data_IF_825359787136
#
_entry.id   IF_825359787136
#
_cell.length_a   1.000
_cell.length_b   1.000
_cell.length_c   1.000
_cell.angle_alpha   90.00
_cell.angle_beta   90.00
_cell.angle_gamma   90.00
#
_symmetry.space_group_name_H-M   'P 1'
#
loop_
_entity.id
_entity.type
_entity.pdbx_description
1 polymer ?
#
# COMPACT_ATOMS: atom_id res chain seq x y z
N UNK A 1 -3.01 16.93 42.33
CA UNK A 1 -2.61 18.32 41.95
C UNK A 1 -2.78 19.29 40.54
N UNK A 2 -3.48 18.70 39.77
CA UNK A 2 -3.84 19.74 38.72
C UNK A 2 -4.76 20.56 38.21
N UNK A 3 -5.81 19.97 39.18
CA UNK A 3 -6.97 21.19 39.34
C UNK A 3 -6.79 22.44 40.35
N UNK A 4 -6.17 21.85 41.25
CA UNK A 4 -6.25 23.53 42.01
C UNK A 4 -4.99 24.51 41.62
N UNK A 5 -4.00 24.36 40.34
CA UNK A 5 -3.24 25.18 39.86
C UNK A 5 -4.32 25.73 38.80
N UNK A 6 -5.28 25.19 37.81
CA UNK A 6 -6.14 25.55 36.96
C UNK A 6 -7.14 27.15 37.86
N UNK A 7 -7.46 27.07 39.18
CA UNK A 7 -8.82 27.33 40.27
C UNK A 7 -7.58 28.87 40.21
N UNK A 8 -6.30 28.51 40.18
CA UNK A 8 -5.50 30.12 41.00
C UNK A 8 -5.37 31.06 39.72
N UNK A 9 -5.02 29.93 38.23
CA UNK A 9 -4.92 31.05 37.22
C UNK A 9 -6.31 31.35 36.70
N UNK A 10 -7.40 31.33 36.95
CA UNK A 10 -8.85 31.47 36.30
C UNK A 10 -9.35 32.74 37.81
N UNK A 11 -8.98 33.21 38.79
CA UNK A 11 -8.81 33.94 39.43
C UNK A 11 -7.57 35.24 39.35
N UNK A 12 -6.60 35.16 38.73
CA UNK A 12 -5.34 36.41 38.07
C UNK A 12 -6.53 36.80 37.53
N UNK A 13 -6.58 35.60 35.94
CA UNK A 13 -7.24 36.59 34.71
C UNK A 13 -8.54 37.18 34.82
N UNK A 14 -9.55 36.90 36.04
CA UNK A 14 -10.47 37.78 36.38
C UNK A 14 -9.71 38.89 37.17
N UNK A 15 -9.07 39.04 37.77
CA UNK A 15 -8.68 40.36 38.48
C UNK A 15 -7.90 41.20 37.11
N UNK A 16 -7.05 40.58 36.30
CA UNK A 16 -6.47 41.51 35.37
C UNK A 16 -7.79 41.92 34.04
N UNK A 17 -9.02 41.80 34.33
CA UNK A 17 -10.16 42.19 33.39
C UNK A 17 -10.34 43.33 34.24
N UNK A 18 -10.87 43.41 35.43
CA UNK A 18 -11.49 44.69 36.32
C UNK A 18 -10.31 45.39 36.52
N UNK A 19 -9.23 45.49 36.04
CA UNK A 19 -8.00 46.41 36.66
C UNK A 19 -8.26 47.42 35.07
N UNK A 20 -8.20 46.45 34.08
CA UNK A 20 -8.95 46.99 32.54
C UNK A 20 -10.15 48.15 32.31
N UNK A 21 -11.01 47.38 33.09
CA UNK A 21 -12.06 48.17 33.08
C UNK A 21 -12.81 49.57 34.01
N UNK A 22 -11.45 49.71 35.08
CA UNK A 22 -11.81 50.72 35.85
C UNK A 22 -10.22 51.55 35.35
N UNK A 23 -9.76 51.50 34.30
CA UNK A 23 -8.62 52.32 33.71
C UNK A 23 -9.65 53.42 32.41
N UNK A 24 -10.36 52.54 31.99
CA UNK A 24 -11.43 52.88 30.67
C UNK A 24 -12.68 54.12 30.94
N UNK A 25 -12.08 55.03 31.88
CA UNK A 25 -13.36 56.05 32.32
C UNK A 25 -13.14 57.62 32.46
N UNK A 26 -11.50 57.66 31.61
CA UNK A 26 -10.80 58.72 31.30
C UNK A 26 -10.12 59.62 30.12
N UNK A 27 -10.51 58.99 28.98
CA UNK A 27 -9.68 59.33 28.08
C UNK A 27 -11.33 59.57 26.68
N UNK A 28 -10.73 60.34 25.72
CA UNK A 28 -11.48 61.05 24.44
C UNK A 28 -11.59 60.28 23.38
N UNK A 29 -12.67 60.05 23.25
CA UNK A 29 -13.19 58.95 21.57
C UNK A 29 -11.52 59.03 20.75
N UNK A 30 -10.96 58.15 21.08
CA UNK A 30 -10.10 56.89 20.08
C UNK A 30 -10.38 55.91 19.58
N UNK A 31 -10.18 56.15 18.28
CA UNK A 31 -10.90 55.65 17.42
C UNK A 31 -11.04 54.03 17.52
N UNK A 32 -11.79 53.06 17.36
CA UNK A 32 -12.29 51.83 17.49
C UNK A 32 -11.07 50.48 16.78
N UNK A 33 -10.12 51.18 15.60
CA UNK A 33 -9.52 50.38 14.91
C UNK A 33 -7.97 49.72 15.39
N UNK A 34 -7.85 50.52 16.82
CA UNK A 34 -6.56 49.62 17.47
C UNK A 34 -6.88 48.96 18.43
N UNK A 35 -8.01 48.46 18.85
CA UNK A 35 -8.60 47.75 19.43
C UNK A 35 -8.95 45.89 18.85
N UNK A 36 -8.25 45.55 18.03
CA UNK A 36 -8.03 44.78 17.17
C UNK A 36 -7.22 43.23 17.36
N UNK A 37 -6.55 43.54 18.22
CA UNK A 37 -4.90 42.70 18.93
C UNK A 37 -5.71 40.87 19.68
N UNK A 38 -6.87 40.89 19.70
CA UNK A 38 -7.36 40.12 20.33
C UNK A 38 -7.84 38.54 20.10
N UNK A 39 -7.23 38.02 18.91
CA UNK A 39 -7.81 36.19 18.44
C UNK A 39 -7.01 35.48 18.35
N UNK A 40 -5.93 34.89 19.40
CA UNK A 40 -4.82 33.79 19.13
C UNK A 40 -6.02 32.39 18.52
N UNK A 41 -7.30 32.27 19.08
CA UNK A 41 -7.68 31.09 19.49
C UNK A 41 -7.95 30.59 17.48
N UNK A 42 -8.29 30.75 16.53
CA UNK A 42 -8.21 30.38 15.34
C UNK A 42 -7.25 30.37 15.00
N UNK A 43 -5.89 30.62 14.68
CA UNK A 43 -4.59 30.39 13.98
C UNK A 43 -3.94 29.32 15.09
N UNK A 44 -4.19 28.85 15.98
CA UNK A 44 -3.26 27.98 16.64
C UNK A 44 -4.29 26.77 16.32
N UNK A 45 -5.31 26.80 16.47
CA UNK A 45 -6.13 25.15 16.18
C UNK A 45 -5.75 25.29 14.40
N UNK A 46 -5.26 25.99 13.62
CA UNK A 46 -5.71 25.42 12.33
C UNK A 46 -3.73 24.98 12.20
N UNK A 47 -2.77 25.59 12.76
CA UNK A 47 -1.58 25.20 13.03
C UNK A 47 -2.16 23.55 13.47
N UNK A 48 -2.17 23.38 14.56
CA UNK A 48 -2.52 22.28 15.51
C UNK A 48 -3.13 20.88 14.88
N UNK A 49 -4.37 21.36 13.61
CA UNK A 49 -4.32 20.54 12.48
C UNK A 49 -3.60 20.24 11.66
N UNK A 50 -2.85 20.83 11.34
CA UNK A 50 -1.97 21.10 10.15
C UNK A 50 -0.64 20.03 10.10
N UNK A 51 -0.14 20.31 11.63
CA UNK A 51 0.87 19.70 12.36
C UNK A 51 0.07 18.05 12.92
N UNK A 52 -1.01 17.89 13.22
CA UNK A 52 -2.16 16.35 13.24
C UNK A 52 -1.98 16.10 11.91
N UNK A 53 -2.08 16.23 11.03
CA UNK A 53 -2.29 16.44 9.48
C UNK A 53 -0.80 15.21 9.21
N UNK A 54 0.02 16.52 9.29
CA UNK A 54 1.65 16.13 8.89
C UNK A 54 2.14 14.90 10.00
N UNK A 55 1.97 14.67 10.88
CA UNK A 55 2.44 13.38 11.98
C UNK A 55 1.21 12.33 11.54
N UNK A 56 0.36 12.72 11.16
CA UNK A 56 -0.47 11.66 10.77
C UNK A 56 -0.12 10.63 9.66
N UNK A 57 0.14 11.33 8.41
CA UNK A 57 0.70 11.19 7.57
C UNK A 57 2.04 10.51 7.58
N UNK A 58 2.92 10.59 7.60
CA UNK A 58 3.88 10.43 8.00
C UNK A 58 3.90 8.51 8.72
N UNK A 59 3.41 8.40 10.07
CA UNK A 59 2.74 7.04 10.43
C UNK A 59 2.20 5.87 9.75
N UNK A 60 1.62 6.71 8.68
CA UNK A 60 0.81 5.56 7.81
C UNK A 60 2.34 5.30 6.76
N UNK A 61 2.95 5.95 6.00
CA UNK A 61 4.25 5.85 5.17
C UNK A 61 4.71 4.80 5.83
N UNK A 62 5.27 4.39 6.62
CA UNK A 62 6.29 3.80 6.94
C UNK A 62 5.63 2.43 7.43
N UNK A 63 3.90 2.74 7.79
CA UNK A 63 3.54 1.25 7.94
C UNK A 63 3.30 0.62 6.26
N UNK A 64 3.17 1.33 5.42
CA UNK A 64 2.95 0.91 3.99
C UNK A 64 4.64 0.11 3.33
N UNK A 65 5.31 0.90 3.59
CA UNK A 65 6.89 0.98 3.30
C UNK A 65 7.29 -0.57 3.98
N UNK A 66 6.68 -0.55 5.40
CA UNK A 66 7.21 -2.06 6.30
C UNK A 66 6.10 -3.30 5.36
N UNK A 67 4.90 -2.99 5.43
CA UNK A 67 4.20 -3.64 4.87
C UNK A 67 4.48 -4.30 3.45
N UNK A 68 4.78 -3.25 2.46
CA UNK A 68 5.72 -3.95 1.38
C UNK A 68 7.03 -4.45 1.13
N UNK A 69 8.07 -4.05 2.49
CA UNK A 69 9.01 -4.98 2.24
C UNK A 69 9.16 -6.36 3.26
N UNK A 70 7.88 -6.59 3.98
CA UNK A 70 7.34 -7.72 4.38
C UNK A 70 6.79 -8.80 3.12
N UNK A 71 5.81 -8.51 2.49
CA UNK A 71 5.80 -9.13 0.70
C UNK A 71 6.84 -9.10 -0.16
N UNK A 72 7.52 -8.23 0.41
CA UNK A 72 9.06 -8.45 -1.03
C UNK A 72 9.64 -9.68 -0.39
N UNK A 73 10.00 -9.92 0.92
CA UNK A 73 10.78 -10.71 1.48
C UNK A 73 9.95 -12.27 1.41
N UNK A 74 8.54 -11.93 1.78
CA UNK A 74 7.53 -13.23 1.28
C UNK A 74 7.43 -13.74 0.08
N UNK A 75 8.07 -12.92 -0.82
CA UNK A 75 7.92 -13.07 -2.34
C UNK A 75 9.37 -13.94 -2.48
N UNK A 76 10.26 -13.51 -2.51
CA UNK A 76 11.68 -13.80 -2.45
C UNK A 76 11.80 -15.02 -1.34
N UNK A 77 11.43 -15.50 -0.25
CA UNK A 77 11.23 -17.00 0.59
C UNK A 77 10.81 -18.35 -0.16
N UNK A 78 9.15 -17.53 -1.06
CA UNK A 78 8.42 -18.42 -1.71
C UNK A 78 9.07 -19.41 -2.96
N UNK A 79 9.49 -18.21 -3.15
CA UNK A 79 10.95 -18.32 -4.92
C UNK A 79 12.09 -19.60 -3.77
N UNK A 80 12.05 -19.60 -2.78
CA UNK A 80 13.33 -20.41 -2.46
C UNK A 80 13.09 -21.70 -2.38
N UNK A 81 11.51 -21.72 -1.22
CA UNK A 81 11.19 -23.27 -0.75
C UNK A 81 11.15 -24.16 -2.17
N UNK A 82 10.53 -23.53 -3.06
CA UNK A 82 9.89 -24.68 -4.17
C UNK A 82 11.25 -24.08 -5.00
N UNK A 83 11.68 -25.25 -5.15
CA UNK A 83 12.90 -25.48 -6.62
C UNK A 83 12.54 -25.99 -7.76
N UNK A 84 11.04 -26.32 -8.05
CA UNK A 84 10.76 -26.13 -9.90
C UNK A 84 10.22 -25.03 -10.15
N UNK A 85 11.10 -23.84 -9.85
CA UNK A 85 10.74 -22.82 -10.67
C UNK A 85 11.48 -22.55 -12.15
N UNK A 86 12.50 -23.40 -12.61
CA UNK A 86 13.39 -23.58 -13.46
C UNK A 86 12.89 -24.78 -14.07
N UNK A 87 12.25 -24.57 -15.46
CA UNK A 87 12.26 -26.04 -16.48
C UNK A 87 11.33 -26.04 -17.60
N UNK A 88 10.59 -27.03 -17.93
CA UNK A 88 9.54 -27.01 -18.68
C UNK A 88 8.03 -26.70 -17.97
N UNK A 89 7.85 -27.02 -16.86
CA UNK A 89 6.69 -27.09 -16.11
C UNK A 89 7.53 -26.48 -14.72
N UNK A 90 7.21 -25.06 -14.32
CA UNK A 90 7.52 -24.13 -13.60
C UNK A 90 6.05 -23.97 -12.48
N UNK A 91 6.27 -24.20 -11.33
CA UNK A 91 5.31 -23.77 -10.64
C UNK A 91 5.92 -22.44 -9.97
N UNK A 92 4.78 -21.02 -9.86
CA UNK A 92 5.19 -20.16 -9.51
C UNK A 92 4.38 -19.70 -7.89
N UNK A 93 4.68 -20.24 -7.05
CA UNK A 93 4.07 -19.86 -5.80
C UNK A 93 4.14 -18.54 -5.52
N UNK A 94 4.69 -17.85 -5.91
CA UNK A 94 5.26 -16.68 -5.52
C UNK A 94 3.76 -15.61 -5.83
N UNK A 95 3.75 -15.82 -7.24
CA UNK A 95 2.58 -14.97 -8.02
C UNK A 95 1.50 -15.26 -7.39
N UNK A 96 1.36 -15.91 -6.06
CA UNK A 96 0.10 -16.22 -5.62
C UNK A 96 -0.04 -14.84 -4.73
N UNK A 97 0.87 -14.04 -4.16
CA UNK A 97 0.85 -13.33 -3.45
C UNK A 97 0.23 -11.69 -4.14
N UNK A 98 0.36 -11.96 -5.97
CA UNK A 98 -0.54 -10.92 -6.56
C UNK A 98 -2.05 -10.50 -5.92
N UNK A 99 -2.66 -12.07 -5.33
CA UNK A 99 -4.09 -11.65 -4.94
C UNK A 99 -3.98 -10.77 -4.04
N UNK A 100 -2.69 -10.60 -3.04
CA UNK A 100 -2.82 -9.56 -2.12
C UNK A 100 -3.35 -7.87 -2.48
N UNK A 101 -2.37 -7.97 -4.04
CA UNK A 101 -2.90 -6.39 -4.41
C UNK A 101 -3.89 -6.15 -5.12
N UNK A 102 -4.97 -7.23 -5.42
CA UNK A 102 -6.33 -7.27 -5.99
C UNK A 102 -6.72 -6.54 -4.82
N UNK A 103 -6.88 -6.45 -3.34
CA UNK A 103 -7.33 -6.10 -1.98
C UNK A 103 -6.47 -4.81 -1.93
N UNK A 104 -5.72 -4.54 -2.14
CA UNK A 104 -4.85 -3.55 -1.90
C UNK A 104 -3.63 -2.85 -2.55
N UNK A 105 -3.85 -1.91 -3.17
CA UNK A 105 -2.83 -1.31 -4.45
C UNK A 105 -1.80 -0.86 -4.07
N UNK A 106 -1.92 -0.79 -2.47
CA UNK A 106 -0.38 -0.29 -2.21
C UNK A 106 0.89 -1.68 -2.35
N UNK A 107 0.17 -2.67 -2.18
CA UNK A 107 1.36 -3.81 -2.29
C UNK A 107 1.70 -3.98 -3.68
N UNK A 108 1.49 -3.46 -4.80
CA UNK A 108 2.21 -3.44 -5.94
C UNK A 108 3.80 -3.28 -5.57
N UNK A 109 4.35 -2.50 -5.49
CA UNK A 109 5.76 -2.30 -5.19
C UNK A 109 6.41 -3.56 -4.65
N UNK A 110 5.69 -3.82 -3.16
CA UNK A 110 6.21 -5.11 -3.11
C UNK A 110 6.23 -6.50 -3.63
N UNK A 111 5.21 -6.56 -4.01
CA UNK A 111 5.09 -7.85 -4.86
C UNK A 111 6.24 -7.30 -6.04
N UNK A 112 6.05 -6.59 -7.16
CA UNK A 112 7.00 -6.23 -8.18
C UNK A 112 8.32 -5.94 -7.76
N UNK A 113 8.74 -5.62 -6.79
CA UNK A 113 10.41 -5.65 -6.13
C UNK A 113 10.62 -6.94 -5.42
N UNK A 114 9.39 -7.55 -5.26
CA UNK A 114 10.20 -9.12 -4.98
C UNK A 114 10.13 -10.07 -6.24
N UNK A 115 9.77 -9.76 -7.45
CA UNK A 115 9.92 -10.41 -8.79
C UNK A 115 11.21 -10.10 -9.18
N UNK A 116 11.07 -8.78 -9.19
CA UNK A 116 12.54 -8.08 -9.63
C UNK A 116 14.02 -8.35 -8.76
N UNK A 117 13.91 -8.52 -7.47
CA UNK A 117 15.04 -8.73 -6.95
C UNK A 117 14.98 -10.32 -7.23
N UNK A 118 14.08 -11.27 -7.16
CA UNK A 118 13.93 -12.63 -7.30
C UNK A 118 14.97 -12.89 -8.70
N UNK A 119 14.22 -12.37 -9.59
CA UNK A 119 15.15 -12.69 -10.86
C UNK A 119 16.31 -11.78 -11.46
N UNK A 120 16.76 -10.72 -10.09
CA UNK A 120 18.17 -10.53 -10.51
C UNK A 120 19.25 -11.33 -9.37
N UNK A 121 18.62 -12.01 -8.75
CA UNK A 121 19.47 -13.21 -8.05
C UNK A 121 20.08 -14.38 -8.67
N UNK A 122 18.49 -14.82 -8.83
CA UNK A 122 18.33 -16.45 -9.42
C UNK A 122 17.59 -16.90 -10.47
N UNK A 123 17.34 -15.47 -11.54
CA UNK A 123 16.50 -15.57 -12.57
C UNK A 123 17.77 -15.89 -13.85
N UNK A 124 17.33 -16.28 -15.27
CA UNK A 124 17.84 -16.53 -16.30
C UNK A 124 18.70 -15.52 -16.82
N UNK A 125 19.08 -14.86 -16.54
CA UNK A 125 19.72 -13.08 -16.42
C UNK A 125 18.86 -12.34 -16.71
N UNK A 126 19.56 -11.16 -17.23
CA UNK A 126 19.06 -9.94 -17.16
C UNK A 126 17.41 -9.83 -17.71
N UNK A 127 17.01 -10.85 -18.79
CA UNK A 127 15.96 -10.78 -19.62
C UNK A 127 14.94 -11.05 -18.35
N UNK A 128 15.45 -12.43 -17.65
CA UNK A 128 14.50 -12.62 -16.75
C UNK A 128 13.84 -11.30 -16.20
N UNK A 129 14.86 -10.54 -15.57
CA UNK A 129 14.11 -9.50 -14.94
C UNK A 129 13.01 -8.35 -15.74
N UNK A 130 13.34 -8.08 -16.97
CA UNK A 130 12.39 -7.40 -17.83
C UNK A 130 11.31 -8.15 -18.45
N UNK A 131 11.34 -9.42 -18.64
CA UNK A 131 10.58 -10.25 -19.38
C UNK A 131 9.36 -10.45 -18.08
N UNK A 132 10.34 -11.20 -17.10
CA UNK A 132 9.26 -11.76 -15.65
C UNK A 132 8.81 -10.66 -15.14
N UNK A 133 9.45 -9.74 -15.00
CA UNK A 133 8.74 -8.28 -14.47
C UNK A 133 7.72 -7.24 -14.91
N UNK A 134 7.95 -7.66 -16.55
CA UNK A 134 6.86 -6.77 -17.13
C UNK A 134 5.89 -7.78 -17.42
N UNK A 135 5.76 -8.69 -17.43
CA UNK A 135 4.87 -9.84 -17.15
C UNK A 135 3.89 -9.49 -16.00
N UNK A 136 4.48 -9.44 -14.59
CA UNK A 136 3.78 -9.22 -13.58
C UNK A 136 3.57 -8.11 -13.75
N UNK A 137 4.27 -6.86 -14.15
CA UNK A 137 3.50 -5.64 -13.80
C UNK A 137 2.33 -5.72 -14.70
N UNK A 138 2.72 -6.04 -15.88
CA UNK A 138 1.29 -6.09 -16.87
C UNK A 138 -0.10 -6.41 -16.57
N UNK A 139 0.18 -7.67 -16.29
CA UNK A 139 -1.39 -8.27 -15.12
C UNK A 139 -1.63 -7.70 -13.85
N UNK A 140 -0.38 -7.45 -13.40
CA UNK A 140 -1.42 -6.54 -12.15
C UNK A 140 -2.17 -5.36 -12.59
N UNK A 141 -1.56 -4.42 -13.76
CA UNK A 141 -2.14 -3.33 -13.97
C UNK A 141 -3.28 -3.51 -14.55
N UNK A 142 -3.55 -4.66 -15.31
CA UNK A 142 -4.90 -5.19 -16.19
C UNK A 142 -5.49 -5.36 -14.90
N UNK A 143 -5.56 -6.16 -14.05
CA UNK A 143 -6.37 -6.49 -12.76
C UNK A 143 -6.58 -5.20 -12.14
N UNK A 144 -5.84 -4.66 -11.95
CA UNK A 144 -6.20 -3.04 -11.32
C UNK A 144 -7.59 -2.20 -12.21
N UNK A 145 -6.66 -2.29 -13.73
CA UNK A 145 -7.88 -1.98 -14.56
C UNK A 145 -9.25 -2.17 -14.64
N UNK A 146 -9.01 -3.76 -14.58
CA UNK A 146 -10.79 -4.70 -14.21
C UNK A 146 -11.12 -4.15 -12.81
N UNK A 147 -10.68 -4.65 -11.76
CA UNK A 147 -10.84 -4.03 -10.41
C UNK A 147 -11.91 -2.83 -10.42
N UNK A 148 -11.99 -2.19 -10.85
CA UNK A 148 -12.55 -0.42 -11.19
C UNK A 148 -14.13 -0.70 -11.55
N UNK A 149 -14.41 -2.20 -12.37
CA UNK A 149 -15.74 -2.69 -12.99
C UNK A 149 -16.34 -3.39 -11.85
N UNK A 150 -15.67 -4.34 -11.81
CA UNK A 150 -16.15 -5.68 -10.75
C UNK A 150 -16.34 -4.96 -9.36
N UNK A 151 -17.57 -5.40 -8.78
CA UNK A 151 -17.69 -4.87 -7.52
C UNK A 151 -17.46 -5.96 -6.17
N UNK A 152 -18.02 -7.36 -6.68
CA UNK A 152 -17.35 -8.79 -5.99
C UNK A 152 -15.89 -8.62 -6.28
N UNK A 153 -15.41 -9.23 -4.57
CA UNK A 153 -13.92 -9.22 -4.39
C UNK A 153 -13.86 -10.67 -5.27
N UNK A 154 -14.44 -11.82 -5.72
CA UNK A 154 -14.43 -13.03 -5.81
C UNK A 154 -14.12 -13.03 -7.12
N UNK A 155 -15.06 -12.49 -7.87
CA UNK A 155 -14.79 -11.90 -9.48
C UNK A 155 -13.40 -11.33 -9.72
N UNK A 156 -12.87 -10.42 -8.88
CA UNK A 156 -12.02 -9.94 -8.22
C UNK A 156 -10.62 -10.73 -8.86
N UNK A 157 -10.75 -11.63 -8.21
CA UNK A 157 -9.40 -12.88 -8.09
C UNK A 157 -9.91 -13.69 -8.88
N UNK A 158 -10.80 -13.99 -9.61
CA UNK A 158 -10.90 -14.95 -11.34
C UNK A 158 -10.54 -14.28 -11.90
N UNK A 159 -10.52 -13.20 -12.20
CA UNK A 159 -10.18 -12.23 -13.19
C UNK A 159 -8.66 -12.08 -12.94
N UNK A 160 -8.10 -11.77 -11.81
CA UNK A 160 -6.93 -11.64 -11.79
C UNK A 160 -5.63 -13.14 -12.33
N UNK A 161 -6.67 -14.51 -11.82
CA UNK A 161 -6.26 -15.40 -12.13
C UNK A 161 -5.80 -15.72 -13.63
N UNK A 162 -7.21 -15.30 -14.52
CA UNK A 162 -6.93 -15.28 -16.00
C UNK A 162 -5.58 -14.48 -16.56
N UNK A 163 -5.69 -13.16 -16.13
CA UNK A 163 -4.89 -12.28 -16.79
C UNK A 163 -3.60 -13.08 -16.25
N UNK A 164 -3.14 -14.02 -15.07
CA UNK A 164 -1.76 -14.04 -15.11
C UNK A 164 -1.51 -15.52 -15.83
N UNK A 165 -2.64 -16.49 -16.04
CA UNK A 165 -2.57 -17.32 -16.68
C UNK A 165 -2.11 -16.87 -18.19
N UNK A 166 -3.02 -15.59 -18.91
CA UNK A 166 -2.69 -15.47 -20.28
C UNK A 166 -1.37 -14.99 -20.34
N UNK A 167 -0.91 -14.22 -19.39
CA UNK A 167 0.55 -13.35 -19.13
C UNK A 167 1.73 -14.55 -18.94
N UNK A 168 1.66 -15.67 -19.10
CA UNK A 168 2.21 -16.48 -19.19
C UNK A 168 3.08 -16.66 -20.09
N UNK A 169 1.90 -16.35 -21.35
CA UNK A 169 3.08 -16.25 -22.86
C UNK A 169 4.18 -15.46 -23.31
N UNK A 170 4.32 -14.27 -22.09
CA UNK A 170 5.43 -13.71 -22.32
C UNK A 170 6.77 -14.54 -21.68
N UNK A 171 6.18 -15.21 -20.46
CA UNK A 171 7.35 -16.02 -19.66
C UNK A 171 7.65 -17.37 -20.67
N UNK A 172 6.97 -17.97 -21.27
CA UNK A 172 7.19 -18.68 -22.34
C UNK A 172 7.92 -18.42 -23.93
N UNK A 173 7.76 -16.99 -24.62
CA UNK A 173 8.49 -16.32 -25.48
C UNK A 173 9.94 -15.92 -24.58
N UNK A 174 10.17 -15.94 -23.68
CA UNK A 174 11.61 -15.91 -23.20
C UNK A 174 12.56 -17.08 -22.86
N UNK A 175 11.66 -18.10 -22.52
CA UNK A 175 12.19 -19.23 -22.06
C UNK A 175 12.55 -19.86 -23.78
N UNK A 176 11.68 -19.67 -24.57
CA UNK A 176 12.35 -19.97 -25.83
C UNK A 176 13.33 -19.47 -26.25
N UNK A 177 13.77 -18.05 -26.31
CA UNK A 177 14.46 -17.56 -26.66
C UNK A 177 16.04 -17.85 -25.67
N UNK A 178 15.76 -18.21 -24.26
CA UNK A 178 17.24 -18.19 -23.50
C UNK A 178 16.99 -19.71 -23.16
N UNK A 179 16.61 -20.54 -23.25
CA UNK A 179 16.81 -22.11 -23.44
C UNK A 179 16.42 -22.80 -24.04
N UNK A 180 16.03 -22.28 -25.44
CA UNK A 180 15.89 -23.31 -26.56
C UNK A 180 14.73 -24.20 -26.43
N UNK A 181 13.53 -24.13 -25.36
CA UNK A 181 12.27 -24.94 -25.22
C UNK A 181 11.36 -24.65 -26.48
N UNK A 182 10.63 -25.57 -26.95
CA UNK A 182 9.76 -25.29 -27.31
C UNK A 182 8.23 -24.35 -26.62
N UNK A 183 8.01 -23.81 -27.85
CA UNK A 183 7.11 -22.30 -27.26
C UNK A 183 5.43 -23.02 -26.53
N UNK A 184 4.75 -24.11 -27.32
CA UNK A 184 3.54 -24.28 -27.47
C UNK A 184 3.70 -25.53 -26.21
N UNK A 185 4.89 -26.16 -26.32
CA UNK A 185 4.97 -27.03 -24.91
C UNK A 185 4.79 -26.69 -23.42
N UNK A 186 6.12 -25.74 -23.42
CA UNK A 186 6.18 -24.29 -22.24
C UNK A 186 5.15 -23.56 -21.96
N UNK A 187 4.43 -22.91 -22.74
CA UNK A 187 3.14 -22.21 -22.44
C UNK A 187 2.19 -23.08 -21.81
N UNK A 188 2.00 -24.17 -22.57
CA UNK A 188 0.54 -25.04 -22.04
C UNK A 188 1.22 -25.51 -20.62
N UNK A 189 2.05 -25.80 -20.19
CA UNK A 189 2.83 -26.46 -18.95
C UNK A 189 2.71 -25.70 -17.86
N UNK A 190 3.77 -23.99 -17.88
CA UNK A 190 3.42 -22.86 -17.27
C UNK A 190 1.66 -22.59 -17.11
N UNK A 191 1.55 -22.56 -18.54
CA UNK A 191 -0.23 -21.39 -17.97
C UNK A 191 -0.92 -22.54 -16.83
N UNK A 192 -0.39 -24.04 -17.47
CA UNK A 192 -1.80 -24.73 -16.87
C UNK A 192 -1.17 -24.46 -14.91
N UNK A 193 -0.07 -24.95 -14.42
CA UNK A 193 0.71 -24.72 -13.62
C UNK A 193 0.46 -23.11 -12.09
N UNK A 194 0.52 -22.21 -13.61
CA UNK A 194 0.15 -20.59 -12.93
C UNK A 194 -1.19 -21.08 -12.39
N UNK A 195 -1.97 -21.60 -13.34
CA UNK A 195 -3.93 -21.69 -13.53
C UNK A 195 -4.08 -22.41 -12.32
N UNK A 196 -3.14 -23.50 -11.75
CA UNK A 196 -3.69 -24.73 -10.77
C UNK A 196 -3.72 -23.54 -9.55
N UNK A 197 -1.95 -22.87 -9.19
CA UNK A 197 -1.68 -22.35 -8.30
C UNK A 197 -2.63 -21.28 -7.58
N UNK A 198 -3.11 -20.64 -9.32
CA UNK A 198 -3.89 -19.12 -8.19
C UNK A 198 -5.40 -19.48 -8.14
N UNK A 199 -5.47 -20.81 -8.58
CA UNK A 199 -7.20 -21.53 -8.30
C UNK A 199 -7.31 -22.07 -6.55
N UNK A 200 -5.86 -22.36 -6.56
CA UNK A 200 -5.75 -23.19 -5.05
C UNK A 200 -5.51 -21.64 -4.21
N UNK A 201 -4.97 -20.91 -4.32
CA UNK A 201 -4.22 -19.88 -3.34
C UNK A 201 -5.75 -18.41 -3.26
N UNK A 202 -6.82 -18.69 -4.68
CA UNK A 202 -7.99 -17.75 -4.17
C UNK A 202 -8.43 -17.96 -3.05
N UNK A 203 -8.55 -19.39 -2.85
CA UNK A 203 -9.85 -19.37 -1.39
C UNK A 203 -9.17 -18.99 -0.19
N UNK A 204 -7.99 -19.15 -0.20
CA UNK A 204 -6.70 -19.28 1.08
C UNK A 204 -6.63 -17.64 0.75
N UNK A 205 -6.59 -16.86 -0.05
CA UNK A 205 -6.37 -15.82 0.08
C UNK A 205 -7.30 -14.58 0.67
N UNK A 206 -8.66 -15.50 -0.02
CA UNK A 206 -10.49 -14.31 0.37
C UNK A 206 -10.29 -14.78 2.16
N UNK A 207 -9.92 -15.97 2.54
CA UNK A 207 -9.87 -16.68 4.14
C UNK A 207 -8.62 -15.03 4.56
N UNK A 208 -7.78 -15.39 4.60
CA UNK A 208 -6.80 -14.21 5.23
C UNK A 208 -7.59 -12.65 4.89
N UNK A 209 -7.48 -12.40 3.73
CA UNK A 209 -8.73 -11.48 3.67
C UNK A 209 -9.59 -11.14 5.16
N UNK A 210 -10.40 -12.25 5.13
CA UNK A 210 -11.19 -12.08 6.47
C UNK A 210 -10.91 -12.03 7.64
N UNK A 211 -9.75 -12.39 7.92
CA UNK A 211 -8.68 -12.36 9.11
C UNK A 211 -8.21 -10.98 9.12
N UNK A 212 -7.52 -10.83 7.87
CA UNK A 212 -6.40 -9.59 8.66
C UNK A 212 -7.19 -8.36 8.58
N UNK A 213 -7.85 -8.40 7.61
CA UNK A 213 -9.23 -7.17 7.39
C UNK A 213 -7.92 -6.08 6.59
N UNK A 214 -7.27 -6.16 5.63
CA UNK A 214 -6.23 -5.82 4.61
C UNK A 214 -6.92 -4.13 4.30
N UNK A 215 -8.16 -3.92 4.24
CA UNK A 215 -9.16 -2.85 3.54
C UNK A 215 -8.97 -2.17 4.78
N UNK A 216 -9.02 -2.61 5.95
CA UNK A 216 -9.19 -1.48 7.36
C UNK A 216 -7.69 -0.95 8.14
N UNK A 217 -6.67 -1.76 7.74
CA UNK A 217 -5.67 -1.44 8.98
C UNK A 217 -4.46 -0.62 8.17
N UNK A 218 -4.17 -0.55 6.49
CA UNK A 218 -3.05 0.17 5.93
C UNK A 218 -3.51 1.56 5.17
#
# INVERSE_FOLDING_TARGET
MAKSKLKKEAKILKKSRLCLLTFSRGFPKINKDILAVHQPSRVIKTRRKKEKSMQQKTSSSVRTLAGNAIIMALYVVLCFILPYQSGAIQFRLSESLNHLVVFNRKFIWGVFGGVVLYNLFFGYGPMDVLFGGAQTFLALLATIGISRFVKSDIWRLVWNCVFFTVSMFLIALMLMWTADLPFWPTYGTTALSEAIIMAISAPIMYGVNKVVKFDQRI
#
